data_IF_612488461821
#
_entry.id   IF_612488461821
#
_cell.length_a   1.000
_cell.length_b   1.000
_cell.length_c   1.000
_cell.angle_alpha   90.00
_cell.angle_beta   90.00
_cell.angle_gamma   90.00
#
_symmetry.space_group_name_H-M   'P 1'
#
loop_
_entity.id
_entity.type
_entity.pdbx_description
1 polymer ?
#
# COMPACT_ATOMS: atom_id res chain seq x y z
N UNK A 1 7.55 3.42 19.41
CA UNK A 1 8.68 3.01 18.72
C UNK A 1 8.62 3.70 17.18
N UNK A 2 9.63 4.51 16.80
CA UNK A 2 9.78 5.37 15.56
C UNK A 2 9.43 4.55 14.38
N UNK A 3 8.36 5.11 13.38
CA UNK A 3 8.26 4.44 11.86
C UNK A 3 9.77 4.13 11.11
N UNK A 4 9.99 3.67 10.59
CA UNK A 4 11.58 3.23 9.78
C UNK A 4 11.26 3.95 8.68
N UNK A 5 12.09 4.32 8.29
CA UNK A 5 12.18 5.10 6.85
C UNK A 5 11.33 4.98 5.70
N UNK A 6 11.35 3.40 5.92
CA UNK A 6 10.44 2.50 4.34
C UNK A 6 9.19 2.74 4.94
N UNK A 7 8.59 2.43 5.85
CA UNK A 7 7.19 2.18 6.33
C UNK A 7 6.46 4.43 6.41
N UNK A 8 7.42 5.07 6.60
CA UNK A 8 6.85 6.69 6.27
C UNK A 8 6.69 6.49 5.16
N UNK A 9 7.83 6.35 4.00
CA UNK A 9 7.52 6.20 2.47
C UNK A 9 6.64 5.85 2.16
N UNK A 10 6.02 4.54 2.20
CA UNK A 10 4.77 3.70 2.27
C UNK A 10 3.50 4.72 2.58
N UNK A 11 3.58 5.21 3.99
CA UNK A 11 2.59 5.65 4.46
C UNK A 11 2.18 7.09 3.76
N UNK A 12 3.58 7.86 3.20
CA UNK A 12 3.40 9.20 2.59
C UNK A 12 2.67 8.45 1.07
N UNK A 13 3.31 7.72 0.14
CA UNK A 13 3.08 7.01 -1.15
C UNK A 13 1.42 6.59 -0.84
N UNK A 14 0.78 5.92 0.20
CA UNK A 14 -0.40 5.71 0.54
C UNK A 14 -1.42 6.71 0.69
N UNK A 15 -1.19 7.67 1.27
CA UNK A 15 -1.99 9.06 1.34
C UNK A 15 -2.37 9.89 0.07
N UNK A 16 -1.10 10.14 -1.45
CA UNK A 16 -0.92 10.60 -1.86
C UNK A 16 -2.02 9.72 -3.08
N UNK A 17 -2.05 8.43 -2.82
CA UNK A 17 -2.61 7.43 -3.55
C UNK A 17 -4.49 7.99 -3.47
N UNK A 18 -4.27 7.86 -2.04
CA UNK A 18 -6.03 7.59 -1.33
C UNK A 18 -7.09 8.55 -1.99
N UNK A 19 -8.16 8.75 -2.37
CA UNK A 19 -8.83 10.06 -2.34
C UNK A 19 -8.99 10.78 -0.74
N UNK A 20 -8.87 11.82 -0.83
CA UNK A 20 -9.00 13.38 0.33
C UNK A 20 -9.77 12.16 1.12
N UNK A 21 -10.75 12.29 0.58
CA UNK A 21 -12.22 11.61 1.75
C UNK A 21 -12.37 10.24 2.16
N UNK A 22 -11.15 8.98 1.50
CA UNK A 22 -10.99 7.55 1.66
C UNK A 22 -11.83 7.37 2.75
N UNK A 23 -11.44 7.95 4.33
CA UNK A 23 -11.63 7.78 5.43
C UNK A 23 -12.52 7.62 5.99
N UNK A 24 -13.53 8.49 5.17
CA UNK A 24 -14.85 9.12 5.71
C UNK A 24 -16.07 8.24 4.66
N UNK A 25 -15.83 7.72 3.64
CA UNK A 25 -16.59 6.85 3.14
C UNK A 25 -16.20 5.57 2.68
N UNK A 26 -15.03 5.16 3.61
CA UNK A 26 -14.39 3.84 3.39
C UNK A 26 -15.62 3.14 3.10
N UNK A 27 -16.84 2.80 3.80
CA UNK A 27 -17.49 1.53 3.71
C UNK A 27 -18.25 1.85 1.88
N UNK A 28 -18.25 2.54 1.38
CA UNK A 28 -18.19 2.94 0.17
C UNK A 28 -17.14 2.22 -1.20
N UNK A 29 -15.61 2.96 -0.67
CA UNK A 29 -14.42 2.74 -1.40
C UNK A 29 -14.12 1.62 -0.99
N UNK A 30 -14.54 1.17 0.04
CA UNK A 30 -13.58 -1.05 0.36
C UNK A 30 -13.99 -1.65 -0.93
N UNK A 31 -15.24 -1.62 -1.30
CA UNK A 31 -16.37 -2.16 -2.39
C UNK A 31 -15.82 -1.45 -4.02
N UNK A 32 -15.71 -0.25 -4.29
CA UNK A 32 -15.11 0.23 -5.47
C UNK A 32 -14.05 -0.60 -6.18
N UNK A 33 -14.34 -1.19 -7.20
CA UNK A 33 -13.86 -2.30 -8.04
C UNK A 33 -12.70 -1.09 -8.90
N UNK A 34 -12.80 0.06 -8.95
CA UNK A 34 -11.64 0.52 -9.99
C UNK A 34 -10.74 1.24 -9.20
N UNK A 35 -11.05 1.66 -7.60
CA UNK A 35 -9.89 1.98 -6.90
C UNK A 35 -9.49 0.93 -6.48
N UNK A 36 -9.27 -0.42 -6.11
CA UNK A 36 -8.66 -1.40 -5.88
C UNK A 36 -7.78 -2.04 -6.94
N UNK A 37 -8.42 -2.06 -8.07
CA UNK A 37 -7.75 -2.17 -9.42
C UNK A 37 -6.54 -1.05 -9.89
N UNK A 38 -7.08 0.30 -9.50
CA UNK A 38 -5.88 1.21 -9.62
C UNK A 38 -4.80 1.18 -8.32
N UNK A 39 -5.14 0.78 -7.49
CA UNK A 39 -4.38 0.43 -6.12
C UNK A 39 -3.39 -0.92 -6.49
N UNK A 40 -3.65 -1.88 -6.69
CA UNK A 40 -2.92 -2.86 -7.46
C UNK A 40 -1.65 -2.58 -8.78
N UNK A 41 -2.34 -1.66 -9.47
CA UNK A 41 -1.44 -1.06 -10.77
C UNK A 41 -0.41 -0.66 -9.96
N UNK A 42 -1.18 0.47 -9.68
CA UNK A 42 0.45 1.71 -8.35
C UNK A 42 1.12 1.07 -7.37
N UNK A 43 0.59 0.00 -6.87
CA UNK A 43 0.98 -0.65 -6.04
C UNK A 43 2.63 -1.30 -6.79
N UNK A 44 2.54 -2.10 -8.10
CA UNK A 44 3.32 -2.57 -8.44
C UNK A 44 3.98 -1.57 -9.49
N UNK A 45 4.03 -0.49 -9.80
CA UNK A 45 4.57 0.82 -10.54
C UNK A 45 5.54 1.20 -9.46
N UNK A 46 5.35 1.36 -8.76
CA UNK A 46 5.32 1.90 -7.36
C UNK A 46 6.73 0.95 -6.57
N UNK A 47 6.62 -0.63 -6.81
CA UNK A 47 6.99 -1.69 -6.10
C UNK A 47 6.69 -2.22 -4.46
N UNK A 48 5.44 -1.88 -4.13
CA UNK A 48 4.62 -1.96 -3.05
C UNK A 48 3.69 -3.77 -3.05
N UNK A 49 3.73 -3.66 -4.65
CA UNK A 49 2.64 -4.65 -4.40
C UNK A 49 3.12 -6.53 -3.90
N UNK A 50 4.73 -6.43 -4.08
CA UNK A 50 5.43 -7.55 -3.22
C UNK A 50 6.97 -7.24 -2.64
N UNK A 51 6.72 -6.61 -1.64
CA UNK A 51 8.19 -5.86 -1.38
C UNK A 51 9.37 -6.25 -1.33
N UNK A 52 9.47 -7.73 -1.32
CA UNK A 52 10.34 -8.85 -1.33
C UNK A 52 10.86 -9.26 -2.45
N UNK A 53 9.87 -8.95 -3.80
CA UNK A 53 10.26 -9.27 -5.01
C UNK A 53 11.51 -8.14 -5.22
N UNK A 54 12.14 -8.33 -6.39
CA UNK A 54 13.11 -7.71 -7.49
C UNK A 54 11.86 -6.20 -8.07
N UNK A 55 12.52 -5.15 -8.57
CA UNK A 55 11.87 -4.08 -8.96
C UNK A 55 11.20 -4.13 -10.23
N UNK A 56 11.19 -5.01 -10.94
CA UNK A 56 10.90 -5.32 -12.56
C UNK A 56 9.72 -6.05 -11.70
N UNK A 57 9.40 -6.86 -11.03
CA UNK A 57 8.52 -7.95 -11.08
C UNK A 57 7.70 -7.06 -9.84
N UNK A 58 7.47 -5.40 -9.20
CA UNK A 58 6.56 -5.27 -8.65
C UNK A 58 7.20 -4.94 -6.96
N UNK A 59 8.49 -4.99 -6.66
CA UNK A 59 9.07 -4.99 -5.32
C UNK A 59 9.99 -4.26 -5.15
N UNK A 60 10.64 -4.35 -4.20
CA UNK A 60 11.53 -3.35 -4.09
C UNK A 60 13.14 -3.88 -3.16
N UNK A 61 12.84 -5.17 -3.40
CA UNK A 61 14.16 -6.35 -2.47
C UNK A 61 14.23 -6.04 -1.13
N UNK A 62 13.11 -5.86 -0.72
CA UNK A 62 13.14 -5.31 0.60
C UNK A 62 13.35 -6.84 1.80
N UNK A 63 14.07 -6.88 2.87
CA UNK A 63 14.03 -7.68 3.83
C UNK A 63 12.50 -7.91 4.40
N UNK A 64 12.89 -9.27 4.73
CA UNK A 64 11.55 -9.88 5.18
C UNK A 64 11.16 -9.14 6.94
N UNK A 65 11.86 -8.13 7.99
CA UNK A 65 11.40 -6.80 8.43
C UNK A 65 10.23 -6.43 8.26
N UNK A 66 11.26 -5.38 6.90
CA UNK A 66 10.55 -4.16 6.11
C UNK A 66 9.44 -4.69 6.11
N UNK A 67 9.23 -5.79 4.68
CA UNK A 67 8.33 -6.31 4.21
C UNK A 67 6.79 -6.73 5.27
N UNK A 68 7.60 -7.01 6.44
CA UNK A 68 6.32 -7.20 7.61
C UNK A 68 5.49 -5.87 7.98
N UNK A 69 6.61 -4.32 8.40
CA UNK A 69 6.03 -3.78 8.84
C UNK A 69 5.04 -2.86 7.64
N UNK A 70 5.68 -2.68 6.64
CA UNK A 70 4.26 -2.43 5.29
C UNK A 70 3.15 -3.29 5.45
N UNK A 71 3.15 -4.55 5.66
CA UNK A 71 1.98 -5.11 5.34
C UNK A 71 1.15 -4.87 6.85
N UNK A 72 2.14 -4.58 7.68
CA UNK A 72 1.27 -3.90 9.24
C UNK A 72 0.49 -2.96 8.81
N UNK A 73 1.57 -1.75 8.51
CA UNK A 73 1.13 -0.71 8.16
C UNK A 73 -0.57 -0.38 6.96
N UNK A 74 -0.31 -1.04 6.05
CA UNK A 74 -1.41 -1.67 4.97
C UNK A 74 -2.55 -1.74 5.83
N UNK A 75 -2.58 -2.65 6.71
CA UNK A 75 -4.00 -3.40 7.41
C UNK A 75 -4.08 -2.02 8.58
N UNK A 76 -3.44 -1.56 9.02
CA UNK A 76 -4.25 -0.48 9.76
C UNK A 76 -4.54 0.75 9.25
N UNK A 77 -3.81 0.71 7.90
CA UNK A 77 -4.26 1.71 7.07
C UNK A 77 -5.42 1.39 5.99
N UNK A 78 -6.00 0.39 5.91
CA UNK A 78 -7.01 -0.47 5.35
C UNK A 78 -7.08 0.34 3.90
N UNK A 79 -5.55 -0.07 3.61
CA UNK A 79 -4.85 -0.21 2.02
C UNK A 79 -5.97 -0.97 1.35
N UNK A 80 -6.73 -0.51 -0.08
CA UNK A 80 -7.51 -1.15 -1.02
C UNK A 80 -7.00 -2.65 -1.49
N UNK A 81 -7.99 -3.64 -1.35
CA UNK A 81 -7.23 -4.88 -1.28
C UNK A 81 -8.12 -5.63 -2.38
N UNK A 82 -7.44 -6.20 -3.37
CA UNK A 82 -8.35 -7.12 -4.53
C UNK A 82 -9.15 -8.44 -3.39
N UNK A 83 -10.18 -8.72 -4.23
CA UNK A 83 -10.91 -10.22 -3.43
C UNK A 83 -10.83 -11.10 -3.58
#
# INVERSE_FOLDING_TARGET
MTASDVVTEFSAWLTDFLPDDYYQRYSEYRWDLELRRGYQRAAFEAGWLQPTWPREHGGRSLGLRDAMEIRLEAAMRSAPKMP
#
